data_IF_500839180014
#
_entry.id   IF_500839180014
#
_cell.length_a   1.000
_cell.length_b   1.000
_cell.length_c   1.000
_cell.angle_alpha   90.00
_cell.angle_beta   90.00
_cell.angle_gamma   90.00
#
_symmetry.space_group_name_H-M   'P 1'
#
loop_
_entity.id
_entity.type
_entity.pdbx_description
1 polymer ?
#
# COMPACT_ATOMS: atom_id res chain seq x y z
N UNK A 1 -41.09 -10.98 33.39
CA UNK A 1 -39.76 -11.25 33.47
C UNK A 1 -38.85 -10.74 32.85
N UNK A 2 -38.46 -9.20 32.10
CA UNK A 2 -38.21 -8.64 30.44
C UNK A 2 -36.29 -9.22 31.35
N UNK A 3 -35.81 -10.11 30.57
CA UNK A 3 -34.62 -9.95 31.16
C UNK A 3 -33.76 -9.02 30.36
N UNK A 4 -33.23 -7.97 30.64
CA UNK A 4 -32.18 -7.17 30.32
C UNK A 4 -31.11 -7.83 29.83
N UNK A 5 -30.99 -7.79 28.17
CA UNK A 5 -30.17 -8.41 27.69
C UNK A 5 -28.63 -7.39 28.13
N UNK A 6 -27.86 -7.78 29.40
CA UNK A 6 -27.04 -7.21 29.55
C UNK A 6 -25.37 -6.79 28.42
N UNK A 7 -25.38 -5.15 28.27
CA UNK A 7 -24.41 -5.43 26.93
C UNK A 7 -23.54 -6.10 27.54
N UNK A 8 -22.17 -6.67 26.32
CA UNK A 8 -20.96 -6.82 26.62
C UNK A 8 -20.07 -5.81 27.28
N UNK A 9 -18.97 -6.05 28.02
CA UNK A 9 -18.56 -5.49 29.16
C UNK A 9 -17.08 -4.89 28.11
N UNK A 10 -16.64 -4.01 28.14
CA UNK A 10 -15.48 -3.52 27.27
C UNK A 10 -14.40 -4.74 27.35
N UNK A 11 -13.80 -5.28 28.08
CA UNK A 11 -13.40 -6.37 28.28
C UNK A 11 -13.43 -7.33 27.31
N UNK A 12 -14.63 -8.10 27.13
CA UNK A 12 -15.33 -8.74 26.40
C UNK A 12 -15.14 -8.01 24.93
N UNK A 13 -15.67 -6.73 24.38
CA UNK A 13 -15.61 -6.06 22.86
C UNK A 13 -13.95 -6.24 22.81
N UNK A 14 -13.38 -5.48 23.60
CA UNK A 14 -11.81 -6.02 22.98
C UNK A 14 -11.36 -6.76 22.77
N UNK A 15 -11.70 -8.21 23.29
CA UNK A 15 -11.32 -9.60 23.76
C UNK A 15 -11.91 -10.00 22.17
N UNK A 16 -13.12 -9.95 21.64
CA UNK A 16 -13.53 -10.12 20.71
C UNK A 16 -12.65 -9.62 19.26
N UNK A 17 -12.89 -8.45 19.54
CA UNK A 17 -12.53 -7.57 18.52
C UNK A 17 -10.76 -8.21 18.05
N UNK A 18 -9.95 -8.32 19.07
CA UNK A 18 -8.76 -9.10 18.85
C UNK A 18 -8.59 -10.63 18.56
N UNK A 19 -9.79 -11.39 18.83
CA UNK A 19 -9.95 -12.54 18.29
C UNK A 19 -10.61 -12.87 16.84
N UNK A 20 -11.00 -11.67 16.47
CA UNK A 20 -12.03 -11.74 15.02
C UNK A 20 -10.34 -10.91 14.21
N UNK A 21 -9.80 -10.00 14.90
CA UNK A 21 -8.37 -9.72 14.12
C UNK A 21 -7.37 -10.90 13.30
N UNK A 22 -7.41 -11.33 14.72
CA UNK A 22 -6.23 -12.57 14.90
C UNK A 22 -6.70 -13.57 13.61
N UNK A 23 -8.20 -13.94 13.67
CA UNK A 23 -8.75 -15.25 12.59
C UNK A 23 -8.57 -14.86 11.50
N UNK A 24 -9.03 -13.46 11.08
CA UNK A 24 -8.84 -12.66 9.74
C UNK A 24 -7.36 -13.06 9.32
N UNK A 25 -6.44 -12.70 10.22
CA UNK A 25 -5.01 -12.90 9.44
C UNK A 25 -4.97 -14.07 9.54
N UNK A 26 -5.14 -15.10 10.57
CA UNK A 26 -4.61 -16.59 10.47
C UNK A 26 -5.17 -17.09 9.05
N UNK A 27 -6.65 -16.74 8.76
CA UNK A 27 -7.46 -16.87 7.61
C UNK A 27 -6.15 -16.72 6.25
N UNK A 28 -6.10 -15.13 6.08
CA UNK A 28 -5.18 -14.72 5.20
C UNK A 28 -3.93 -15.46 4.76
N UNK A 29 -2.88 -15.60 5.80
CA UNK A 29 -2.08 -16.21 5.92
C UNK A 29 -2.53 -17.81 5.16
N UNK A 30 -2.93 -18.64 5.94
CA UNK A 30 -3.46 -19.81 5.69
C UNK A 30 -3.95 -20.14 4.07
N UNK A 31 -4.61 -18.64 3.42
CA UNK A 31 -4.91 -18.71 1.81
C UNK A 31 -3.92 -18.54 1.28
N UNK A 32 -2.83 -17.31 1.55
CA UNK A 32 -2.08 -17.22 0.94
C UNK A 32 -1.02 -18.46 0.96
N UNK A 33 -1.14 -19.50 2.25
CA UNK A 33 0.59 -20.44 1.83
C UNK A 33 -0.20 -21.40 0.71
N UNK A 34 -1.33 -21.75 0.92
CA UNK A 34 -2.04 -22.50 -0.05
C UNK A 34 -1.89 -22.24 -1.69
N UNK A 35 -2.10 -20.92 -1.57
CA UNK A 35 -2.01 -20.14 -3.07
C UNK A 35 -0.25 -20.53 -3.56
N UNK A 36 0.61 -19.93 -2.53
CA UNK A 36 1.70 -19.97 -3.14
C UNK A 36 2.44 -21.92 -3.34
N UNK A 37 1.92 -22.36 -2.62
CA UNK A 37 2.31 -24.21 -2.63
C UNK A 37 0.95 -24.85 -4.08
N UNK A 38 0.09 -24.07 -4.52
CA UNK A 38 -0.60 -24.56 -6.00
C UNK A 38 0.23 -23.49 -7.24
N UNK A 39 0.58 -22.27 -6.68
CA UNK A 39 0.81 -21.76 -8.05
C UNK A 39 2.31 -21.64 -8.72
N UNK A 40 2.15 -21.35 -9.63
CA UNK A 40 3.14 -20.82 -10.73
C UNK A 40 4.19 -19.94 -10.12
N UNK A 41 5.40 -19.69 -10.29
CA UNK A 41 6.62 -18.94 -9.42
C UNK A 41 6.35 -17.50 -9.41
N UNK A 42 5.97 -17.36 -10.33
CA UNK A 42 5.28 -15.78 -11.26
C UNK A 42 4.33 -15.23 -10.30
N UNK A 43 3.39 -16.37 -10.19
CA UNK A 43 2.09 -15.77 -9.09
C UNK A 43 2.46 -15.32 -8.01
N UNK A 44 3.46 -16.23 -7.24
CA UNK A 44 3.62 -16.80 -5.85
C UNK A 44 4.54 -14.70 -5.62
N UNK A 45 5.37 -14.83 -6.34
CA UNK A 45 6.17 -13.57 -6.48
C UNK A 45 5.23 -11.65 -6.56
N UNK A 46 4.87 -12.61 -7.73
CA UNK A 46 3.72 -11.05 -7.77
C UNK A 46 2.77 -10.93 -6.60
N UNK A 47 2.18 -11.84 -5.61
CA UNK A 47 1.53 -12.50 -4.53
C UNK A 47 2.19 -11.65 -3.58
N UNK A 48 3.36 -11.66 -3.60
CA UNK A 48 4.06 -10.94 -2.41
C UNK A 48 4.84 -9.29 -2.65
N UNK A 49 5.01 -9.75 -3.95
CA UNK A 49 5.34 -7.68 -4.22
C UNK A 49 4.15 -7.11 -4.29
N UNK A 50 3.11 -7.38 -4.86
CA UNK A 50 1.44 -6.35 -4.18
C UNK A 50 1.29 -6.64 -2.87
N UNK A 51 1.51 -7.49 -2.19
CA UNK A 51 1.39 -7.62 -0.56
C UNK A 51 2.05 -6.92 0.17
N UNK A 52 3.68 -6.12 -0.37
CA UNK A 52 4.75 -5.06 0.08
C UNK A 52 4.17 -4.41 -0.21
N UNK A 53 3.62 -4.02 -1.59
CA UNK A 53 3.51 -2.71 -1.87
C UNK A 53 2.40 -1.86 -1.28
N UNK A 54 1.23 -3.13 -0.87
CA UNK A 54 0.20 -2.35 -0.32
C UNK A 54 0.55 -1.92 1.22
N UNK A 55 1.20 -2.85 1.72
CA UNK A 55 1.91 -2.42 3.45
C UNK A 55 2.18 -0.71 3.38
N UNK A 56 3.51 -1.20 2.42
CA UNK A 56 3.68 -0.26 2.24
C UNK A 56 3.05 1.30 1.74
N UNK A 57 2.17 1.10 0.80
CA UNK A 57 1.78 2.77 0.52
C UNK A 57 0.72 2.87 1.19
N UNK A 58 -0.13 1.70 1.35
CA UNK A 58 -1.51 1.55 2.50
C UNK A 58 -1.12 2.03 3.48
N UNK A 59 -0.23 1.58 4.05
CA UNK A 59 0.75 2.65 5.45
C UNK A 59 0.78 3.61 5.76
N UNK A 60 1.18 4.38 4.45
CA UNK A 60 1.79 5.27 4.23
C UNK A 60 0.65 6.34 4.45
N UNK A 61 -0.50 5.72 3.53
CA UNK A 61 -1.71 6.78 3.52
C UNK A 61 -2.23 6.99 5.00
N UNK A 62 -2.09 5.70 5.32
CA UNK A 62 -3.75 5.58 6.68
C UNK A 62 -2.66 6.82 7.01
N UNK A 63 -1.72 6.80 7.71
CA UNK A 63 -1.28 7.63 8.69
C UNK A 63 -0.90 8.85 8.29
N UNK A 64 -1.13 9.40 7.10
CA UNK A 64 -1.54 10.94 6.57
C UNK A 64 -2.58 10.95 6.95
N UNK A 65 -3.41 10.01 6.92
CA UNK A 65 -5.16 10.25 7.07
C UNK A 65 -5.31 11.09 8.47
N UNK A 66 -4.49 9.53 9.54
CA UNK A 66 -4.61 9.90 10.54
C UNK A 66 -4.29 11.45 11.27
N UNK A 67 -3.02 11.80 10.39
CA UNK A 67 -2.75 13.15 10.85
C UNK A 67 -3.09 14.53 10.62
N UNK A 68 -4.16 14.20 9.39
CA UNK A 68 -4.81 15.20 9.07
C UNK A 68 -6.36 15.01 10.09
N UNK A 69 -6.64 13.87 10.26
CA UNK A 69 -7.89 13.93 11.26
C UNK A 69 -7.12 14.52 12.38
N UNK A 70 -6.68 13.99 12.88
CA UNK A 70 -5.93 14.81 14.30
C UNK A 70 -5.64 16.32 13.98
N UNK A 71 -5.19 16.91 13.09
CA UNK A 71 -5.30 18.30 12.83
C UNK A 71 -6.49 18.69 12.66
N UNK A 72 -7.37 18.28 11.97
CA UNK A 72 -9.28 18.51 11.91
C UNK A 72 -9.41 18.65 13.22
N UNK A 73 -8.95 17.91 14.28
CA UNK A 73 -9.68 18.40 15.31
C UNK A 73 -8.84 18.77 16.44
N UNK A 74 -7.94 19.72 16.01
CA UNK A 74 -6.89 20.58 16.59
C UNK A 74 -6.47 20.33 18.06
N UNK A 75 -5.81 18.62 17.91
CA UNK A 75 -5.43 17.27 19.10
C UNK A 75 -4.10 17.53 19.36
N UNK A 76 -3.11 18.24 19.95
CA UNK A 76 -1.86 18.05 19.30
C UNK A 76 -1.31 17.42 20.09
N UNK A 77 -1.71 16.71 20.90
CA UNK A 77 -1.58 15.31 22.01
C UNK A 77 -1.69 14.04 20.73
N UNK A 78 -2.16 14.39 20.05
CA UNK A 78 -2.82 12.99 19.15
C UNK A 78 -2.07 13.41 17.59
N UNK A 79 -1.57 14.32 17.38
CA UNK A 79 -0.88 14.54 16.30
C UNK A 79 0.91 14.14 17.36
N UNK A 80 1.35 14.55 18.03
CA UNK A 80 2.52 14.16 18.96
C UNK A 80 2.62 12.12 18.43
N UNK A 81 1.74 12.24 19.49
CA UNK A 81 1.61 10.46 18.93
C UNK A 81 1.43 9.43 17.93
N UNK A 82 0.49 10.06 17.14
CA UNK A 82 1.21 9.88 15.48
C UNK A 82 2.20 9.98 14.85
N UNK A 83 2.90 10.92 15.37
CA UNK A 83 4.50 11.43 14.90
C UNK A 83 5.78 10.67 15.43
N UNK A 84 5.20 9.92 16.80
CA UNK A 84 6.82 8.84 17.53
C UNK A 84 6.03 7.56 16.33
N UNK A 85 4.63 7.21 16.85
CA UNK A 85 4.64 5.82 15.96
C UNK A 85 5.13 5.93 14.27
N UNK A 86 4.91 6.41 13.54
CA UNK A 86 5.22 7.11 12.35
C UNK A 86 6.39 7.03 12.39
N UNK A 87 7.40 7.76 13.17
CA UNK A 87 9.27 7.19 13.07
C UNK A 87 9.35 6.05 13.33
N UNK A 88 8.74 5.13 14.03
CA UNK A 88 8.90 4.05 14.85
C UNK A 88 8.41 3.05 13.54
N UNK A 89 7.67 3.15 13.03
CA UNK A 89 7.23 2.15 12.37
C UNK A 89 7.21 2.30 10.77
N UNK A 90 7.06 3.95 10.19
CA UNK A 90 7.73 4.12 9.08
C UNK A 90 9.21 4.15 8.58
N UNK A 91 9.70 4.23 9.69
CA UNK A 91 11.05 4.00 9.72
C UNK A 91 11.27 3.04 9.28
N UNK A 92 10.98 1.97 9.73
CA UNK A 92 11.84 0.56 9.55
C UNK A 92 10.60 -0.18 8.34
N UNK A 93 9.44 -0.22 8.50
CA UNK A 93 8.82 -1.22 7.76
C UNK A 93 8.73 -0.41 6.52
N UNK A 94 8.83 0.73 6.25
CA UNK A 94 8.29 1.21 4.43
C UNK A 94 9.66 0.69 3.60
N UNK A 95 11.29 1.46 4.32
CA UNK A 95 12.06 0.85 4.14
C UNK A 95 12.40 -0.99 3.82
N UNK A 96 12.43 -1.51 4.75
CA UNK A 96 11.98 -2.32 4.17
C UNK A 96 11.06 -3.27 3.48
N UNK A 97 9.86 -3.03 2.97
CA UNK A 97 8.86 -3.09 2.23
C UNK A 97 9.06 -3.06 0.91
N UNK A 98 10.14 -1.56 1.00
CA UNK A 98 10.03 -0.86 -0.57
C UNK A 98 11.32 -2.37 -0.93
N UNK A 99 12.54 -2.83 -0.22
CA UNK A 99 13.75 -3.45 -0.62
C UNK A 99 13.14 -4.65 -1.08
N UNK A 100 11.64 -5.18 -0.65
CA UNK A 100 10.73 -6.47 -0.76
C UNK A 100 9.87 -6.23 -2.04
N UNK A 101 9.60 -4.92 -2.49
CA UNK A 101 9.05 -4.71 -3.80
C UNK A 101 9.80 -4.51 -4.92
N UNK A 102 11.31 -3.78 -4.73
CA UNK A 102 12.07 -3.78 -5.61
C UNK A 102 12.57 -4.92 -5.89
N UNK A 103 12.87 -6.01 -5.16
CA UNK A 103 13.63 -7.31 -4.99
C UNK A 103 12.48 -8.40 -5.78
N UNK A 104 11.58 -8.18 -5.43
CA UNK A 104 10.61 -9.13 -6.01
C UNK A 104 10.10 -8.52 -7.73
N UNK A 105 10.08 -7.07 -7.68
CA UNK A 105 9.54 -6.36 -8.75
C UNK A 105 11.01 -7.11 -10.19
N UNK A 106 12.48 -6.69 -9.86
CA UNK A 106 13.55 -7.18 -10.66
C UNK A 106 13.76 -8.74 -10.41
N UNK A 107 13.17 -9.37 -9.56
CA UNK A 107 12.83 -10.84 -10.23
C UNK A 107 11.70 -11.50 -11.12
N UNK A 108 10.85 -10.93 -10.74
CA UNK A 108 9.78 -11.01 -12.29
C UNK A 108 10.07 -9.94 -13.66
N UNK A 109 10.96 -9.50 -13.83
CA UNK A 109 11.10 -8.94 -14.46
C UNK A 109 12.71 -9.32 -15.87
N UNK A 110 13.67 -10.38 -14.80
CA UNK A 110 14.47 -10.72 -15.34
C UNK A 110 14.11 -12.59 -16.23
N UNK A 111 12.79 -12.66 -15.71
CA UNK A 111 12.30 -14.20 -16.44
C UNK A 111 11.28 -13.77 -17.81
N UNK A 112 11.11 -12.15 -17.21
CA UNK A 112 9.97 -11.40 -18.51
C UNK A 112 10.56 -11.16 -19.42
N UNK A 113 10.20 -11.38 -20.99
CA UNK A 113 11.05 -11.02 -21.97
C UNK A 113 9.77 -9.82 -22.19
N UNK A 114 9.73 -8.63 -20.78
CA UNK A 114 8.88 -7.28 -20.97
C UNK A 114 10.12 -6.42 -21.58
N UNK A 115 9.87 -6.21 -22.72
CA UNK A 115 10.95 -5.29 -23.75
C UNK A 115 10.80 -3.70 -22.86
N UNK A 116 11.71 -3.25 -21.56
CA UNK A 116 11.75 -2.50 -21.58
C UNK A 116 12.42 -1.06 -22.52
N UNK A 117 10.72 -0.46 -23.21
CA UNK A 117 11.38 0.09 -23.77
C UNK A 117 11.95 1.38 -23.34
N UNK A 118 13.31 1.87 -24.02
CA UNK A 118 14.26 3.04 -23.91
C UNK A 118 13.62 4.13 -23.66
N UNK A 119 12.10 4.58 -24.26
CA UNK A 119 11.97 5.69 -24.26
C UNK A 119 12.43 6.60 -23.08
N UNK A 120 12.28 6.24 -22.23
CA UNK A 120 12.74 7.26 -20.81
C UNK A 120 14.40 7.78 -20.98
N UNK A 121 15.15 6.52 -21.43
CA UNK A 121 16.62 6.87 -21.87
C UNK A 121 17.02 7.56 -23.02
N UNK A 122 16.29 7.30 -23.96
CA UNK A 122 16.25 8.21 -25.94
C UNK A 122 15.68 9.60 -25.35
N UNK A 123 15.19 9.85 -24.55
CA UNK A 123 14.74 11.19 -24.04
C UNK A 123 15.60 12.21 -22.94
N UNK A 124 15.80 11.80 -22.18
CA UNK A 124 16.71 12.14 -21.21
C UNK A 124 18.29 12.44 -21.88
N UNK A 125 19.09 11.51 -23.04
CA UNK A 125 20.30 11.76 -23.60
C UNK A 125 19.93 13.06 -24.30
N UNK A 126 18.94 13.38 -25.35
CA UNK A 126 18.12 14.16 -26.27
C UNK A 126 18.74 16.21 -25.26
N UNK A 127 18.42 16.10 -24.40
CA UNK A 127 17.75 17.40 -23.66
C UNK A 127 18.36 17.58 -22.39
N UNK A 128 19.12 17.65 -21.48
CA UNK A 128 20.02 18.05 -20.96
C UNK A 128 19.78 18.69 -19.46
N UNK A 129 20.05 17.92 -18.50
CA UNK A 129 19.53 18.33 -17.01
C UNK A 129 18.92 20.12 -16.81
N UNK A 130 19.16 20.89 -17.39
CA UNK A 130 19.10 22.34 -17.08
C UNK A 130 18.37 23.30 -18.15
N UNK A 131 17.79 22.53 -19.15
CA UNK A 131 17.21 23.43 -20.67
C UNK A 131 15.96 23.74 -19.02
N UNK A 132 15.75 24.84 -19.86
CA UNK A 132 13.80 25.22 -19.50
C UNK A 132 12.65 24.57 -19.10
N UNK A 133 13.00 24.17 -20.28
CA UNK A 133 11.49 22.54 -20.34
C UNK A 133 11.65 21.92 -19.56
N UNK A 134 13.02 21.62 -19.09
CA UNK A 134 13.22 20.13 -17.76
C UNK A 134 12.51 20.74 -16.22
N UNK A 135 12.07 22.20 -16.35
CA UNK A 135 11.66 23.37 -15.47
C UNK A 135 10.44 23.06 -15.57
N UNK A 136 9.79 23.03 -16.41
CA UNK A 136 8.40 22.94 -16.93
C UNK A 136 7.65 21.42 -17.21
N UNK A 137 8.33 20.67 -16.76
CA UNK A 137 8.74 19.16 -16.84
C UNK A 137 8.68 18.85 -15.49
N UNK A 138 9.39 19.89 -14.60
CA UNK A 138 9.34 19.17 -13.02
C UNK A 138 7.73 19.67 -12.52
N UNK A 139 7.11 20.86 -12.91
CA UNK A 139 5.70 21.43 -12.75
C UNK A 139 4.69 20.47 -13.25
N UNK A 140 5.08 19.46 -14.61
CA UNK A 140 4.43 18.22 -15.21
C UNK A 140 4.56 17.30 -14.38
N UNK A 141 6.07 16.90 -13.48
CA UNK A 141 6.31 15.73 -12.87
C UNK A 141 5.63 15.73 -11.21
N UNK A 142 5.07 16.92 -10.87
CA UNK A 142 4.14 17.22 -9.46
C UNK A 142 3.05 17.27 -10.24
N UNK A 143 2.38 17.30 -11.18
CA UNK A 143 0.91 17.45 -12.19
C UNK A 143 1.06 15.45 -12.23
N UNK A 144 1.98 15.08 -12.53
CA UNK A 144 2.27 13.36 -12.89
C UNK A 144 2.09 12.30 -11.24
N UNK A 145 2.53 12.92 -10.30
CA UNK A 145 2.39 12.35 -8.88
C UNK A 145 0.94 13.00 -8.67
N UNK A 146 0.60 13.85 -9.05
CA UNK A 146 -1.26 14.33 -8.99
C UNK A 146 -1.52 13.30 -9.77
N UNK A 147 -1.67 12.78 -10.66
CA UNK A 147 -2.78 11.93 -11.47
C UNK A 147 -1.97 10.49 -11.35
N UNK A 148 -0.56 10.46 -10.47
CA UNK A 148 -0.20 8.94 -10.01
C UNK A 148 -1.21 8.56 -8.70
N UNK A 149 -1.30 9.39 -7.97
CA UNK A 149 -2.11 9.12 -7.12
C UNK A 149 -3.46 9.07 -7.18
N UNK A 150 -3.69 9.92 -8.35
CA UNK A 150 -5.61 9.53 -8.96
C UNK A 150 -5.45 8.55 -9.85
N UNK A 151 -4.44 8.03 -9.81
CA UNK A 151 -4.44 6.39 -10.81
C UNK A 151 -4.45 5.29 -10.14
N UNK A 152 -3.57 5.61 -8.78
CA UNK A 152 -3.74 4.25 -7.73
C UNK A 152 -4.86 4.56 -7.21
N UNK A 153 -5.85 5.69 -6.97
CA UNK A 153 -7.28 5.73 -6.52
C UNK A 153 -7.95 5.21 -7.50
N UNK A 154 -8.33 5.51 -8.98
CA UNK A 154 -8.43 4.69 -10.38
C UNK A 154 -8.70 3.25 -10.23
N UNK A 155 -6.88 2.51 -10.05
CA UNK A 155 -7.05 1.22 -10.04
C UNK A 155 -7.42 0.63 -9.00
N UNK A 156 -7.69 1.18 -7.60
CA UNK A 156 -7.92 0.67 -6.49
C UNK A 156 -9.64 0.75 -6.59
N UNK A 157 -10.31 1.69 -7.32
CA UNK A 157 -11.95 1.71 -7.75
C UNK A 157 -12.10 0.65 -9.00
N UNK A 158 -10.92 0.45 -9.86
CA UNK A 158 -11.36 -0.56 -10.70
C UNK A 158 -11.21 -1.72 -10.05
N UNK A 159 -10.48 -2.25 -9.23
CA UNK A 159 -10.56 -3.67 -8.41
C UNK A 159 -11.35 -3.39 -7.32
N UNK A 160 -12.41 -2.40 -6.86
CA UNK A 160 -13.04 -2.56 -6.48
C UNK A 160 -14.66 -2.57 -7.11
N UNK A 161 -14.71 -1.96 -7.72
CA UNK A 161 -15.95 -1.94 -8.70
C UNK A 161 -15.87 -2.75 -10.29
N UNK A 162 -14.42 -3.60 -10.35
CA UNK A 162 -14.98 -5.21 -10.64
C UNK A 162 -15.38 -6.06 -10.65
N UNK A 163 -17.13 -6.37 -10.25
CA UNK A 163 -17.64 -7.50 -9.47
C UNK A 163 -17.28 -8.39 -10.48
N UNK A 164 -16.96 -9.54 -9.41
CA UNK A 164 -16.70 -11.08 -9.82
C UNK A 164 -16.78 -11.48 -11.64
N UNK A 165 -16.26 -10.83 -12.08
CA UNK A 165 -16.28 -11.11 -13.71
C UNK A 165 -15.69 -12.94 -13.87
N UNK A 166 -16.66 -13.91 -13.22
CA UNK A 166 -15.43 -15.40 -13.56
C UNK A 166 -15.56 -15.27 -15.20
N UNK A 167 -14.58 -16.38 -15.32
CA UNK A 167 -14.22 -17.61 -16.26
C UNK A 167 -13.30 -18.20 -15.82
#
# INVERSE_FOLDING_TARGET
>A
MEQAVAAPSAANRRRTSIIVTASIAVALVAVSIVFAASAPWYFVFKMLHVGAAVVWVGGGLFITICAVLAELADNDDQLLQIGHWAETVAGRLFPAMSFVVLGFGIAMTMNGDIPYNQFWIIFAAEHGPKAPEVQARLRRILFVVRVDVALMFLIVFDMVVKPFSWS
#
